data_IF_647590648799
#
_entry.id   IF_647590648799
#
_cell.length_a   1.000
_cell.length_b   1.000
_cell.length_c   1.000
_cell.angle_alpha   90.00
_cell.angle_beta   90.00
_cell.angle_gamma   90.00
#
_symmetry.space_group_name_H-M   'P 1'
#
loop_
_entity.id
_entity.type
_entity.pdbx_description
1 polymer ?
#
# COMPACT_ATOMS: atom_id res chain seq x y z
N UNK A 1 -6.77 -17.39 -15.59
CA UNK A 1 -5.38 -17.24 -15.19
C UNK A 1 -5.19 -18.48 -13.82
N UNK A 2 -4.23 -19.14 -13.71
CA UNK A 2 -4.18 -20.48 -12.86
C UNK A 2 -4.02 -20.07 -12.02
N UNK A 3 -4.90 -20.66 -10.56
CA UNK A 3 -5.48 -20.63 -9.37
C UNK A 3 -4.07 -20.60 -8.05
N UNK A 4 -3.57 -20.87 -9.04
CA UNK A 4 -1.93 -21.10 -7.83
C UNK A 4 -1.18 -19.72 -7.92
N UNK A 5 -1.58 -19.08 -8.34
CA UNK A 5 -1.01 -17.53 -8.60
C UNK A 5 -1.32 -16.43 -8.25
N UNK A 6 -0.32 -15.47 -7.10
CA UNK A 6 -0.88 -14.60 -6.38
C UNK A 6 -0.22 -13.18 -7.64
N UNK A 7 -1.24 -12.34 -7.77
CA UNK A 7 -1.10 -11.15 -8.14
C UNK A 7 -1.33 -9.97 -7.64
N UNK A 8 0.00 -8.88 -7.74
CA UNK A 8 -0.24 -7.53 -7.49
C UNK A 8 -1.91 -6.40 -7.19
N UNK A 9 -1.79 -6.09 -6.54
CA UNK A 9 -3.10 -4.86 -7.32
C UNK A 9 -2.88 -3.95 -8.18
N UNK A 10 -3.60 -3.53 -8.75
CA UNK A 10 -3.54 -2.40 -9.87
C UNK A 10 -3.86 -0.65 -8.64
N UNK A 11 -2.72 -0.06 -8.70
CA UNK A 11 -3.14 1.22 -7.99
C UNK A 11 -2.84 2.17 -9.21
N UNK A 12 -3.63 2.88 -9.02
CA UNK A 12 -4.75 4.48 -9.72
C UNK A 12 -3.53 5.54 -9.11
N UNK A 13 -2.70 6.13 -9.31
CA UNK A 13 -1.76 7.06 -9.12
C UNK A 13 -2.52 8.65 -9.35
N UNK A 14 -3.75 8.59 -8.53
CA UNK A 14 -5.01 9.78 -9.06
C UNK A 14 -4.34 10.85 -9.54
N UNK A 15 -3.32 11.52 -8.75
CA UNK A 15 -2.45 12.66 -9.01
C UNK A 15 -1.02 12.15 -8.16
N UNK A 16 -0.28 13.82 -8.64
CA UNK A 16 1.00 13.72 -7.90
C UNK A 16 1.29 15.14 -6.61
N UNK A 17 0.27 16.04 -6.63
CA UNK A 17 -0.18 16.72 -5.52
C UNK A 17 -0.18 16.03 -4.14
N UNK A 18 0.38 16.61 -3.02
CA UNK A 18 -0.11 16.13 -1.77
C UNK A 18 0.17 17.64 -1.28
N UNK A 19 -1.04 17.63 0.00
CA UNK A 19 -0.81 18.49 1.17
C UNK A 19 0.22 18.30 2.22
N UNK A 20 0.45 17.22 2.34
CA UNK A 20 1.46 16.33 3.56
C UNK A 20 3.12 16.48 2.99
N UNK A 21 3.87 16.59 3.72
CA UNK A 21 5.26 16.74 3.98
C UNK A 21 5.87 15.98 4.57
N UNK A 22 5.55 14.50 4.37
CA UNK A 22 6.39 13.52 4.78
C UNK A 22 7.90 13.30 4.07
N UNK A 23 8.83 13.70 5.28
CA UNK A 23 10.19 13.10 4.68
C UNK A 23 10.42 12.19 4.05
N UNK A 24 9.30 10.77 4.78
CA UNK A 24 9.59 9.52 4.08
C UNK A 24 8.99 9.06 3.25
N UNK A 25 8.12 10.28 2.10
CA UNK A 25 7.29 10.17 1.14
C UNK A 25 7.97 9.76 0.02
N UNK A 26 7.14 8.12 -0.80
CA UNK A 26 8.07 8.05 -1.75
C UNK A 26 7.59 8.22 -3.11
N UNK A 27 6.46 9.65 -2.72
CA UNK A 27 5.58 9.78 -3.90
C UNK A 27 5.54 8.80 -5.07
N UNK A 28 4.68 7.73 -4.62
CA UNK A 28 4.62 6.57 -5.51
C UNK A 28 5.27 6.50 -6.91
N UNK A 29 6.89 6.76 -6.53
CA UNK A 29 7.71 6.32 -7.46
C UNK A 29 7.85 8.18 -8.41
N UNK A 30 6.91 8.52 -8.78
CA UNK A 30 6.64 9.81 -9.47
C UNK A 30 7.58 11.32 -9.13
N UNK A 31 8.30 11.76 -10.25
CA UNK A 31 9.15 12.84 -9.93
C UNK A 31 7.90 14.21 -10.29
N UNK A 32 7.30 13.72 -11.16
CA UNK A 32 6.33 15.17 -11.96
C UNK A 32 5.36 15.23 -10.92
N UNK A 33 5.47 16.93 -11.13
CA UNK A 33 4.42 17.81 -10.18
C UNK A 33 3.06 18.56 -11.05
N UNK A 34 2.08 18.01 -9.94
CA UNK A 34 1.02 18.97 -10.37
C UNK A 34 0.23 18.68 -11.53
N UNK A 35 0.11 17.04 -11.81
CA UNK A 35 -0.72 16.54 -12.66
C UNK A 35 -1.60 15.29 -11.80
N UNK A 36 -2.90 15.31 -12.62
CA UNK A 36 -4.00 14.81 -12.25
C UNK A 36 -4.55 13.64 -13.30
N UNK A 37 -4.55 12.24 -13.17
CA UNK A 37 -5.33 11.30 -14.32
C UNK A 37 -6.05 11.52 -14.36
N UNK A 38 -6.40 11.36 -15.99
CA UNK A 38 -7.74 11.67 -16.87
C UNK A 38 -8.45 11.00 -16.60
N UNK A 39 -9.72 10.89 -16.81
CA UNK A 39 -10.70 10.16 -16.61
C UNK A 39 -10.87 8.92 -17.74
N UNK A 40 -10.35 9.16 -18.92
CA UNK A 40 -10.07 8.55 -19.98
C UNK A 40 -8.83 7.26 -19.85
N UNK A 41 -7.96 7.61 -18.99
CA UNK A 41 -7.16 6.91 -18.77
C UNK A 41 -7.39 5.80 -17.47
N UNK A 42 -8.24 6.42 -16.21
CA UNK A 42 -8.98 5.82 -15.37
C UNK A 42 -9.69 4.27 -15.98
N UNK A 43 -10.61 5.14 -17.37
CA UNK A 43 -11.37 4.23 -17.63
C UNK A 43 -10.64 3.04 -18.83
N UNK A 44 -9.36 3.27 -19.24
CA UNK A 44 -8.53 2.17 -19.99
C UNK A 44 -7.87 1.45 -18.62
N UNK A 45 -7.65 1.87 -17.71
CA UNK A 45 -7.27 0.83 -16.40
C UNK A 45 -8.55 -0.05 -16.00
N UNK A 46 -9.17 0.19 -15.96
CA UNK A 46 -10.39 -0.14 -15.16
C UNK A 46 -10.78 -1.31 -16.02
N UNK A 47 -11.16 -1.16 -17.09
CA UNK A 47 -11.05 -1.52 -18.76
C UNK A 47 -10.38 -2.70 -18.92
N UNK A 48 -9.23 -2.93 -18.90
CA UNK A 48 -8.16 -3.56 -18.63
C UNK A 48 -8.17 -4.61 -16.93
N UNK A 49 -8.44 -3.94 -16.32
CA UNK A 49 -8.52 -4.53 -14.82
C UNK A 49 -9.76 -5.78 -14.90
N UNK A 50 -11.15 -5.50 -15.34
CA UNK A 50 -12.12 -6.01 -15.53
C UNK A 50 -11.64 -7.12 -16.62
N UNK A 51 -11.23 -7.04 -17.76
CA UNK A 51 -10.80 -8.00 -18.86
C UNK A 51 -9.61 -8.92 -17.88
N UNK A 52 -8.41 -8.71 -17.23
CA UNK A 52 -7.80 -9.57 -16.74
C UNK A 52 -8.21 -9.81 -15.52
N UNK A 53 -9.51 -9.60 -15.02
CA UNK A 53 -10.00 -10.02 -13.42
C UNK A 53 -8.94 -9.76 -12.30
N UNK A 54 -8.50 -8.53 -12.30
CA UNK A 54 -7.38 -7.94 -11.32
C UNK A 54 -8.84 -7.56 -10.15
N UNK A 55 -8.71 -8.34 -9.05
CA UNK A 55 -9.23 -8.62 -7.95
C UNK A 55 -9.38 -6.97 -6.83
N UNK A 56 -8.05 -6.34 -7.15
CA UNK A 56 -7.90 -5.25 -6.26
C UNK A 56 -7.67 -3.85 -7.23
N UNK A 57 -7.76 -2.99 -6.76
CA UNK A 57 -7.75 -1.79 -7.52
C UNK A 57 -7.98 -1.07 -6.42
N UNK A 58 -6.46 0.07 -6.01
CA UNK A 58 -6.34 0.72 -5.18
C UNK A 58 -6.25 2.22 -5.59
N UNK A 59 -6.89 3.21 -4.88
CA UNK A 59 -6.47 4.76 -5.13
C UNK A 59 -5.69 5.41 -4.38
N UNK A 60 -4.62 5.93 -4.95
CA UNK A 60 -3.85 6.67 -4.26
C UNK A 60 -3.04 7.80 -5.01
N UNK A 61 -2.14 8.09 -4.74
CA UNK A 61 -1.32 9.63 -5.65
C UNK A 61 -0.30 10.31 -4.45
N UNK A 62 -0.65 11.56 -4.87
CA UNK A 62 0.05 12.63 -3.94
C UNK A 62 -0.92 12.46 -2.93
N UNK A 63 -2.07 13.13 -2.48
CA UNK A 63 -3.18 13.19 -2.12
C UNK A 63 -4.46 12.55 -3.18
N UNK A 64 -5.21 11.52 -2.75
CA UNK A 64 -6.27 11.67 -3.98
C UNK A 64 -7.22 12.22 -3.61
N UNK A 65 -7.62 12.71 -2.53
CA UNK A 65 -8.89 13.66 -1.78
C UNK A 65 -8.88 14.60 -2.16
N UNK A 66 -7.30 15.05 -2.61
CA UNK A 66 -7.59 16.32 -3.19
C UNK A 66 -8.16 16.73 -4.77
N UNK A 67 -8.91 16.24 -5.09
CA UNK A 67 -9.38 15.47 -6.74
C UNK A 67 -10.96 15.75 -6.26
N UNK A 68 -11.63 17.23 -6.73
CA UNK A 68 -12.90 17.01 -6.33
C UNK A 68 -14.02 16.45 -6.88
N UNK A 69 -13.59 15.44 -8.16
CA UNK A 69 -14.27 14.17 -8.79
C UNK A 69 -13.78 13.06 -8.62
N UNK A 70 -13.38 12.99 -7.06
CA UNK A 70 -13.06 11.94 -6.35
C UNK A 70 -14.36 10.88 -6.23
N UNK A 71 -15.53 11.44 -5.95
CA UNK A 71 -17.05 11.08 -5.74
C UNK A 71 -17.20 10.30 -7.18
N UNK A 72 -16.87 11.25 -8.27
CA UNK A 72 -17.49 10.51 -9.43
C UNK A 72 -16.58 9.58 -9.96
N UNK A 73 -15.23 9.49 -9.75
CA UNK A 73 -14.04 8.12 -9.91
C UNK A 73 -14.60 7.07 -9.49
N UNK A 74 -14.87 7.01 -8.28
CA UNK A 74 -15.52 5.22 -7.24
C UNK A 74 -16.07 5.13 -7.90
N UNK A 75 -17.61 6.29 -8.04
CA UNK A 75 -18.97 5.51 -8.60
C UNK A 75 -18.39 5.24 -10.09
N UNK A 76 -17.72 5.86 -11.24
CA UNK A 76 -17.47 5.37 -12.31
C UNK A 76 -16.82 3.71 -11.95
N UNK A 77 -15.96 4.03 -11.37
CA UNK A 77 -15.27 2.25 -11.00
C UNK A 77 -16.08 1.29 -10.83
N UNK A 78 -16.62 1.55 -9.66
CA UNK A 78 -18.16 0.45 -9.39
C UNK A 78 -19.22 0.31 -10.29
N UNK A 79 -19.33 1.10 -11.02
CA UNK A 79 -20.33 1.21 -12.47
C UNK A 79 -19.60 0.12 -13.49
N UNK A 80 -18.24 0.20 -13.74
CA UNK A 80 -18.10 -0.38 -15.21
C UNK A 80 -17.17 -1.67 -14.18
N UNK A 81 -16.97 -1.84 -13.02
CA UNK A 81 -16.52 -3.30 -12.68
C UNK A 81 -17.36 -3.13 -11.38
N UNK A 82 -18.28 -3.89 -10.92
CA UNK A 82 -18.71 -4.10 -9.62
C UNK A 82 -18.19 -4.39 -8.71
N UNK A 83 -17.72 -5.70 -9.07
CA UNK A 83 -17.26 -6.87 -7.80
C UNK A 83 -15.45 -6.88 -7.83
N UNK A 84 -15.07 -5.39 -8.22
CA UNK A 84 -13.51 -4.97 -7.84
C UNK A 84 -13.42 -5.04 -5.89
N UNK A 85 -12.36 -5.28 -5.67
CA UNK A 85 -11.96 -4.45 -4.41
C UNK A 85 -11.67 -3.67 -4.55
N UNK A 86 -12.00 -2.59 -4.19
CA UNK A 86 -11.84 -1.11 -4.59
C UNK A 86 -11.44 0.29 -3.34
N UNK A 87 -9.84 0.31 -2.95
CA UNK A 87 -9.23 0.88 -1.79
C UNK A 87 -9.08 2.09 -2.41
N UNK A 88 -8.97 3.14 -1.20
CA UNK A 88 -8.38 4.31 -0.85
C UNK A 88 -7.29 4.49 -0.28
N UNK A 89 -6.03 5.02 -0.15
CA UNK A 89 -5.20 5.07 0.93
C UNK A 89 -4.71 6.75 0.68
N UNK A 90 -5.61 7.69 1.73
CA UNK A 90 -5.44 9.25 2.06
C UNK A 90 -4.82 9.51 3.50
N UNK A 91 -4.49 10.69 3.38
CA UNK A 91 -4.15 11.23 4.56
C UNK A 91 -4.73 11.84 5.94
N UNK A 92 -6.28 11.95 5.02
CA UNK A 92 -7.56 12.64 5.73
C UNK A 92 -7.63 13.76 5.87
N UNK A 93 -6.90 14.65 5.17
CA UNK A 93 -6.94 16.22 5.46
C UNK A 93 -8.15 16.47 4.77
N UNK A 94 -8.79 15.91 3.62
CA UNK A 94 -10.12 16.59 2.94
C UNK A 94 -11.14 15.56 3.16
N UNK A 95 -10.79 14.78 4.01
CA UNK A 95 -11.54 13.17 4.22
C UNK A 95 -13.29 13.99 4.24
N UNK A 96 -13.51 14.86 5.06
CA UNK A 96 -15.25 15.65 5.19
C UNK A 96 -15.72 16.03 4.15
N UNK A 97 -14.99 16.22 2.92
CA UNK A 97 -15.47 16.47 1.24
C UNK A 97 -15.99 15.21 0.38
N UNK A 98 -15.43 14.08 1.33
CA UNK A 98 -15.66 12.99 0.34
C UNK A 98 -17.07 12.19 0.76
N UNK A 99 -18.12 12.05 -0.02
CA UNK A 99 -19.13 11.86 0.25
C UNK A 99 -19.69 10.60 1.00
N UNK A 100 -20.87 10.53 1.92
CA UNK A 100 -20.84 9.13 2.29
C UNK A 100 -21.23 7.65 1.66
N UNK A 101 -21.60 8.45 0.59
CA UNK A 101 -21.76 7.42 -0.63
C UNK A 101 -20.72 6.77 -1.45
N UNK A 102 -19.74 7.73 -1.42
CA UNK A 102 -18.18 6.95 -1.64
C UNK A 102 -17.43 6.52 -0.77
N UNK A 103 -17.90 6.90 0.58
CA UNK A 103 -16.97 5.77 1.84
C UNK A 103 -17.70 4.22 2.01
N UNK A 104 -19.59 4.05 1.18
CA UNK A 104 -19.89 3.42 1.66
C UNK A 104 -19.09 2.08 0.23
N UNK A 105 -19.30 2.98 -0.94
CA UNK A 105 -19.12 2.14 -2.00
C UNK A 105 -17.41 1.32 -2.04
N UNK A 106 -16.37 1.94 -1.19
CA UNK A 106 -14.95 1.68 -1.01
C UNK A 106 -15.38 0.06 -0.04
N UNK A 107 -14.34 -0.70 -0.71
CA UNK A 107 -13.91 -2.00 0.30
C UNK A 107 -13.04 -1.76 1.36
N UNK A 108 -12.33 -0.85 1.85
CA UNK A 108 -11.27 -0.70 2.09
C UNK A 108 -10.96 1.01 1.97
N UNK A 109 -10.49 1.35 3.57
CA UNK A 109 -10.35 2.55 3.33
C UNK A 109 -8.82 2.54 4.41
N UNK A 110 -7.76 3.22 3.94
CA UNK A 110 -6.30 3.15 4.57
C UNK A 110 -5.77 4.34 4.90
N UNK A 111 -6.00 5.02 5.68
CA UNK A 111 -5.89 6.21 6.76
C UNK A 111 -4.32 6.13 6.94
N UNK A 112 -3.87 7.48 6.60
CA UNK A 112 -2.14 7.24 6.68
C UNK A 112 -1.94 8.50 7.93
N UNK A 113 -1.32 7.96 9.02
CA UNK A 113 -0.84 9.11 10.45
C UNK A 113 0.52 8.34 10.87
N UNK A 114 0.96 9.32 11.20
CA UNK A 114 2.23 9.19 12.11
C UNK A 114 2.33 9.30 13.64
N UNK A 115 1.75 9.87 14.21
CA UNK A 115 0.93 10.49 16.00
C UNK A 115 -0.11 11.28 15.88
N UNK A 116 -0.47 11.06 16.92
CA UNK A 116 -1.69 11.76 17.94
C UNK A 116 -1.03 13.11 18.28
N UNK A 117 0.38 13.48 18.30
CA UNK A 117 0.65 14.38 19.10
C UNK A 117 0.91 15.64 18.36
N UNK A 118 0.54 16.50 18.91
CA UNK A 118 0.37 18.02 17.55
C UNK A 118 1.93 18.74 17.33
N UNK A 119 2.92 18.17 17.70
CA UNK A 119 4.49 18.70 16.86
C UNK A 119 4.37 17.89 15.71
N UNK A 120 3.72 16.65 16.16
CA UNK A 120 4.50 15.52 15.09
C UNK A 120 3.60 15.82 13.62
N UNK A 121 1.90 15.98 13.84
CA UNK A 121 1.08 16.70 13.44
C UNK A 121 1.19 17.28 12.27
N UNK A 122 1.70 18.58 13.25
CA UNK A 122 2.67 19.69 12.44
C UNK A 122 3.44 19.73 11.22
N UNK A 123 4.42 18.84 11.77
CA UNK A 123 5.92 18.56 11.67
C UNK A 123 5.48 17.69 9.92
N UNK A 124 4.53 16.70 9.90
CA UNK A 124 4.19 15.54 8.91
C UNK A 124 3.28 15.65 7.92
N UNK A 125 1.88 15.80 8.72
CA UNK A 125 0.67 15.80 8.11
C UNK A 125 -0.25 16.78 8.39
N UNK A 126 -0.45 17.75 9.65
CA UNK A 126 -1.12 19.06 9.28
C UNK A 126 -3.03 19.10 9.53
N UNK A 127 -2.90 17.84 10.02
CA UNK A 127 -4.62 17.55 10.24
C UNK A 127 -4.69 17.29 11.65
N UNK A 128 -5.93 17.07 12.44
CA UNK A 128 -6.72 17.13 13.36
C UNK A 128 -7.04 15.59 12.92
N UNK A 129 -6.51 14.77 13.77
CA UNK A 129 -7.02 13.16 13.30
C UNK A 129 -8.60 12.87 13.97
N UNK A 130 -8.85 14.18 14.59
CA UNK A 130 -10.53 13.85 15.53
C UNK A 130 -11.85 14.01 14.60
N UNK A 131 -11.37 14.51 13.86
CA UNK A 131 -12.30 14.80 12.57
C UNK A 131 -12.05 13.52 10.88
N UNK A 132 -10.82 12.89 10.75
CA UNK A 132 -11.09 11.94 10.02
C UNK A 132 -11.55 10.13 10.61
N UNK A 133 -11.12 10.57 11.94
CA UNK A 133 -11.18 9.20 12.72
C UNK A 133 -13.34 9.59 13.03
N UNK A 134 -13.41 10.40 13.50
CA UNK A 134 -15.26 10.45 13.61
C UNK A 134 -15.58 10.15 12.58
N UNK A 135 -15.51 10.35 11.21
CA UNK A 135 -15.94 9.95 9.83
C UNK A 135 -16.00 8.56 9.34
N UNK A 136 -14.69 8.02 9.91
CA UNK A 136 -14.44 6.65 9.38
C UNK A 136 -14.77 5.77 10.48
N UNK A 137 -15.51 6.14 11.74
CA UNK A 137 -15.67 5.13 12.76
C UNK A 137 -16.66 4.48 12.53
N UNK A 138 -18.05 4.97 11.57
CA UNK A 138 -18.87 4.06 11.27
C UNK A 138 -18.47 2.94 10.03
N UNK A 139 -16.75 3.05 9.65
CA UNK A 139 -16.71 2.36 8.73
C UNK A 139 -15.52 1.58 9.19
N UNK A 140 -15.01 1.23 10.62
CA UNK A 140 -14.16 0.99 11.33
C UNK A 140 -13.82 -0.58 10.45
N UNK A 141 -14.35 -1.16 10.15
CA UNK A 141 -14.09 -3.18 9.80
C UNK A 141 -13.32 -2.91 8.67
N UNK A 142 -13.64 -1.58 7.83
CA UNK A 142 -13.02 -1.85 6.41
C UNK A 142 -11.64 -0.52 6.69
N UNK A 143 -11.91 -0.32 7.69
CA UNK A 143 -10.36 1.08 7.89
C UNK A 143 -9.65 0.30 8.47
N UNK A 144 -8.50 0.91 7.64
CA UNK A 144 -6.73 0.59 8.18
C UNK A 144 -6.10 1.74 8.61
N UNK A 145 -5.87 2.08 9.93
CA UNK A 145 -4.72 2.86 10.02
C UNK A 145 -2.99 2.60 9.50
N UNK A 146 -2.91 3.06 8.60
CA UNK A 146 -1.20 2.58 7.93
C UNK A 146 -0.30 3.69 9.11
N UNK A 147 0.43 3.50 9.54
CA UNK A 147 1.54 4.02 10.42
C UNK A 147 3.25 3.80 10.22
N UNK A 148 3.67 4.62 9.16
CA UNK A 148 5.19 4.65 9.05
C UNK A 148 5.97 4.55 10.90
N UNK A 149 6.18 3.67 10.75
CA UNK A 149 7.37 4.01 11.76
C UNK A 149 8.62 4.46 11.89
N UNK A 150 8.70 5.67 12.56
CA UNK A 150 9.84 6.41 12.35
C UNK A 150 10.91 6.57 13.58
N UNK A 151 12.02 7.68 13.75
CA UNK A 151 12.29 7.23 15.50
C UNK A 151 12.02 8.13 16.16
N UNK A 152 11.10 9.43 15.47
CA UNK A 152 10.42 10.16 16.42
C UNK A 152 8.62 9.50 16.88
N UNK A 153 8.59 8.68 15.98
CA UNK A 153 7.19 8.66 16.99
C UNK A 153 7.65 6.71 17.94
N UNK A 154 8.58 6.42 17.82
CA UNK A 154 8.72 5.14 18.07
C UNK A 154 8.20 4.41 19.65
N UNK A 155 8.25 6.23 20.65
CA UNK A 155 8.19 5.60 22.23
C UNK A 155 6.45 5.63 22.19
N UNK A 156 6.16 6.45 21.73
CA UNK A 156 4.59 6.37 21.73
C UNK A 156 3.85 5.91 20.63
N UNK A 157 4.79 4.73 20.03
CA UNK A 157 3.84 3.88 18.97
C UNK A 157 2.62 2.63 19.72
N UNK A 158 3.48 2.14 21.03
CA UNK A 158 1.81 1.67 21.73
C UNK A 158 0.91 2.23 21.99
N UNK A 159 1.12 3.48 22.44
CA UNK A 159 -0.63 4.55 22.88
C UNK A 159 -0.86 4.80 21.12
N UNK A 160 -0.33 4.85 20.35
CA UNK A 160 -0.77 5.05 18.65
C UNK A 160 -1.95 4.16 18.43
N UNK A 161 -1.31 2.63 18.54
CA UNK A 161 -1.87 1.73 18.34
C UNK A 161 -3.27 1.52 19.34
N UNK A 162 -3.28 1.67 20.30
CA UNK A 162 -3.90 1.14 21.44
C UNK A 162 -5.27 2.33 21.43
N UNK A 163 -4.98 3.82 20.64
CA UNK A 163 -5.99 4.63 20.54
C UNK A 163 -6.53 4.15 19.07
N UNK A 164 -6.00 3.93 18.35
CA UNK A 164 -6.82 3.49 17.01
C UNK A 164 -7.64 2.25 17.29
N UNK A 165 -7.28 1.15 17.90
CA UNK A 165 -7.92 -0.01 18.70
C UNK A 165 -9.10 0.57 19.55
N UNK A 166 -9.38 1.66 20.41
CA UNK A 166 -10.45 2.42 20.83
C UNK A 166 -11.55 2.53 19.55
N UNK A 167 -10.96 2.99 18.80
CA UNK A 167 -12.21 3.49 17.46
C UNK A 167 -12.25 2.31 17.06
N UNK A 168 -11.99 0.88 17.28
CA UNK A 168 -12.36 -0.32 16.19
C UNK A 168 -11.71 -0.15 15.02
N UNK A 169 -10.36 0.48 14.64
CA UNK A 169 -9.64 0.03 13.57
C UNK A 169 -8.86 -0.99 13.51
N UNK A 170 -8.35 -1.46 12.17
CA UNK A 170 -6.84 -2.27 12.28
C UNK A 170 -6.30 -1.40 12.38
N UNK A 171 -4.79 -1.71 12.22
CA UNK A 171 -3.42 -0.86 12.23
C UNK A 171 -2.47 -1.94 11.18
N UNK A 172 -2.17 -1.26 10.69
CA UNK A 172 -0.95 -1.88 9.36
C UNK A 172 0.62 -1.06 9.90
N UNK A 173 1.77 -1.44 10.45
CA UNK A 173 3.25 -0.64 10.58
C UNK A 173 3.88 -1.24 9.38
N UNK A 174 4.33 0.29 9.04
CA UNK A 174 5.88 -0.32 8.28
C UNK A 174 6.92 0.76 8.16
N UNK A 175 8.04 0.30 8.10
CA UNK A 175 9.06 0.98 7.91
C UNK A 175 9.47 1.72 7.30
N UNK A 176 10.33 2.61 7.26
CA UNK A 176 10.56 3.71 6.41
C UNK A 176 11.18 2.99 5.21
N UNK A 177 11.21 3.30 4.17
CA UNK A 177 11.81 2.52 2.77
C UNK A 177 13.07 3.06 2.48
N UNK A 178 13.33 3.96 3.00
CA UNK A 178 14.82 4.95 2.44
C UNK A 178 16.11 4.82 3.48
N UNK A 179 15.25 4.36 4.55
CA UNK A 179 16.15 4.71 6.10
C UNK A 179 16.09 3.02 6.50
N UNK A 180 16.55 2.12 6.04
CA UNK A 180 16.51 0.42 6.91
C UNK A 180 17.13 0.56 8.00
N UNK A 181 16.85 1.07 9.33
CA UNK A 181 17.13 1.56 10.26
C UNK A 181 17.12 0.06 11.12
N UNK A 182 18.00 -0.98 10.72
CA UNK A 182 17.93 -2.33 11.85
C UNK A 182 17.58 -2.67 13.00
N UNK A 183 18.43 -1.47 13.71
CA UNK A 183 18.32 -0.94 15.06
C UNK A 183 16.77 -0.58 15.86
N UNK A 184 15.83 -0.01 15.19
CA UNK A 184 14.84 0.64 15.34
C UNK A 184 13.64 -0.21 14.86
N UNK A 185 13.86 -1.55 13.62
CA UNK A 185 13.21 -2.54 13.44
C UNK A 185 13.18 -3.41 14.79
N UNK A 186 14.07 -3.80 15.23
CA UNK A 186 14.56 -4.48 16.64
C UNK A 186 14.09 -4.12 17.54
N UNK A 187 14.02 -3.10 17.82
CA UNK A 187 13.79 -2.34 18.90
C UNK A 187 12.05 -2.51 18.80
N UNK A 188 11.49 -1.93 17.91
CA UNK A 188 9.62 -1.97 17.77
C UNK A 188 9.31 -3.41 17.98
N UNK A 189 10.17 -4.26 16.73
CA UNK A 189 9.73 -5.78 17.33
C UNK A 189 9.37 -6.18 18.57
N UNK A 190 10.42 -6.38 19.46
CA UNK A 190 10.56 -6.58 20.68
C UNK A 190 9.58 -6.06 21.81
N UNK A 191 9.06 -4.69 21.45
CA UNK A 191 8.36 -4.13 22.00
C UNK A 191 6.80 -4.47 21.59
N UNK A 192 6.35 -4.79 20.41
CA UNK A 192 5.68 -5.34 19.99
C UNK A 192 4.62 -6.89 20.33
N UNK A 193 5.91 -7.27 20.73
CA UNK A 193 6.01 -8.64 20.88
C UNK A 193 5.89 -9.00 22.48
N UNK A 194 6.45 -7.73 23.23
CA UNK A 194 6.68 -7.83 24.75
C UNK A 194 4.48 -7.43 24.83
N UNK A 195 4.57 -6.74 24.47
CA UNK A 195 3.03 -6.26 24.56
C UNK A 195 2.03 -7.14 24.35
N UNK A 196 2.00 -7.64 22.71
CA UNK A 196 0.77 -8.27 21.75
C UNK A 196 0.94 -9.59 21.84
N UNK A 197 2.47 -10.24 22.44
CA UNK A 197 2.64 -11.84 21.88
C UNK A 197 3.47 -12.17 20.88
N UNK A 198 3.43 -13.62 20.74
CA UNK A 198 4.00 -14.04 19.53
C UNK A 198 3.29 -13.38 18.62
N UNK A 199 3.87 -13.49 17.45
CA UNK A 199 2.71 -13.37 15.82
C UNK A 199 2.81 -14.33 14.72
N UNK A 200 1.98 -14.29 14.02
CA UNK A 200 2.19 -15.33 12.79
C UNK A 200 2.82 -14.70 11.70
N UNK A 201 3.09 -15.51 10.03
CA UNK A 201 4.10 -15.07 9.71
C UNK A 201 2.84 -15.23 8.28
N UNK A 202 2.48 -14.26 7.78
CA UNK A 202 1.39 -14.48 6.26
C UNK A 202 2.47 -14.05 5.57
N UNK A 203 2.61 -15.06 4.30
CA UNK A 203 3.38 -14.06 3.11
C UNK A 203 1.76 -13.71 2.06
N UNK A 204 2.08 -12.52 1.80
CA UNK A 204 0.87 -12.31 0.58
C UNK A 204 1.77 -11.33 -0.39
N UNK A 205 1.39 -11.93 -1.49
CA UNK A 205 2.04 -11.41 -3.19
C UNK A 205 3.41 -10.62 -2.84
N UNK A 206 3.75 -9.89 -2.01
CA UNK A 206 4.38 -9.09 -1.02
C UNK A 206 3.75 -7.95 -0.26
N UNK A 207 4.17 -6.82 0.74
CA UNK A 207 5.51 -8.18 2.26
C UNK A 207 5.11 -9.17 2.72
N UNK A 208 6.47 -9.53 3.25
CA UNK A 208 5.64 -10.51 4.65
C UNK A 208 4.97 -10.06 5.40
N UNK A 209 3.76 -10.27 6.16
CA UNK A 209 3.34 -9.77 6.81
C UNK A 209 3.28 -10.24 8.30
N UNK A 210 3.47 -9.56 9.31
CA UNK A 210 3.58 -10.10 10.74
C UNK A 210 2.43 -9.84 11.08
N UNK A 211 1.49 -11.07 11.58
CA UNK A 211 0.24 -10.60 12.11
C UNK A 211 0.37 -11.10 13.80
N UNK A 212 0.38 -10.06 14.49
CA UNK A 212 0.55 -10.37 16.10
C UNK A 212 -1.04 -11.18 16.49
N UNK A 213 -1.51 -11.41 17.76
CA UNK A 213 -2.50 -12.38 18.30
C UNK A 213 -3.98 -11.19 18.28
N UNK A 214 -3.43 -9.98 18.17
CA UNK A 214 -4.70 -9.21 18.20
C UNK A 214 -4.61 -8.91 16.40
N UNK A 215 -5.29 -9.79 15.98
CA UNK A 215 -6.00 -10.32 14.69
C UNK A 215 -5.89 -8.64 13.94
N UNK A 216 -5.98 -7.29 14.51
CA UNK A 216 -6.18 -6.20 13.56
C UNK A 216 -4.77 -5.58 13.72
N UNK A 217 -3.87 -5.81 14.26
CA UNK A 217 -2.21 -5.71 14.44
C UNK A 217 -1.66 -6.26 12.93
N UNK A 218 -0.85 -5.82 12.09
CA UNK A 218 -0.17 -6.05 11.08
C UNK A 218 1.41 -5.30 10.78
N UNK A 219 2.24 -6.15 10.85
CA UNK A 219 3.53 -5.42 10.22
C UNK A 219 4.24 -5.65 9.09
N UNK A 220 4.12 -4.64 8.10
CA UNK A 220 5.12 -5.39 6.77
C UNK A 220 6.37 -5.09 6.99
N UNK A 221 7.06 -6.27 6.89
CA UNK A 221 8.46 -6.30 7.31
C UNK A 221 8.69 -6.21 5.31
N UNK A 222 9.92 -5.66 4.72
CA UNK A 222 10.10 -5.84 3.72
C UNK A 222 11.68 -5.80 3.98
N UNK A 223 12.51 -7.54 3.41
CA UNK A 223 13.88 -7.29 3.82
C UNK A 223 13.72 -7.99 2.28
N UNK A 224 15.59 -7.74 2.30
CA UNK A 224 16.40 -8.20 0.84
C UNK A 224 16.48 -9.83 0.75
N UNK A 225 16.13 -10.46 1.88
CA UNK A 225 16.34 -11.73 1.55
C UNK A 225 14.98 -12.38 1.05
N UNK A 226 13.94 -12.00 1.87
CA UNK A 226 12.78 -12.58 1.18
C UNK A 226 12.28 -12.15 -0.14
N UNK A 227 12.99 -11.13 -0.14
CA UNK A 227 12.37 -10.69 -1.73
C UNK A 227 13.07 -10.77 -2.64
N UNK A 228 13.98 -11.47 -2.62
CA UNK A 228 15.05 -12.21 -3.88
C UNK A 228 13.94 -13.20 -4.11
N UNK A 229 12.75 -13.39 -4.11
CA UNK A 229 12.22 -14.60 -4.16
C UNK A 229 11.12 -14.26 -5.11
N UNK A 230 10.27 -13.11 -5.33
CA UNK A 230 9.67 -13.07 -5.90
C UNK A 230 9.67 -11.76 -6.96
N UNK A 231 10.71 -11.79 -7.27
CA UNK A 231 11.38 -10.97 -8.39
C UNK A 231 11.41 -11.91 -9.93
N UNK A 232 10.87 -12.77 -10.72
CA UNK A 232 11.81 -13.90 -11.41
C UNK A 232 11.54 -13.53 -12.86
N UNK A 233 11.21 -12.67 -13.06
CA UNK A 233 10.63 -12.25 -15.00
C UNK A 233 11.68 -10.65 -15.35
N UNK A 234 10.92 -9.60 -14.03
CA UNK A 234 11.36 -8.39 -14.38
C UNK A 234 12.48 -7.73 -13.57
N UNK A 235 12.66 -8.35 -12.57
CA UNK A 235 13.82 -8.01 -11.76
C UNK A 235 14.88 -8.50 -12.29
N UNK A 236 15.10 -9.78 -12.78
CA UNK A 236 16.08 -10.62 -13.18
C UNK A 236 17.20 -9.87 -13.86
N UNK A 237 16.21 -8.58 -15.11
CA UNK A 237 17.24 -7.79 -15.97
C UNK A 237 17.25 -6.52 -15.17
N UNK A 238 16.74 -6.25 -13.81
CA UNK A 238 16.72 -5.02 -12.91
C UNK A 238 17.84 -4.27 -12.83
N UNK A 239 18.64 -3.20 -13.28
CA UNK A 239 19.58 -2.45 -12.52
C UNK A 239 20.32 -2.59 -11.30
N UNK A 240 18.71 -2.24 -10.45
CA UNK A 240 18.86 -2.27 -8.96
C UNK A 240 18.83 -3.73 -8.08
N UNK A 241 19.10 -4.80 -8.99
CA UNK A 241 18.68 -6.00 -8.66
C UNK A 241 20.11 -6.27 -6.97
N UNK A 242 19.74 -6.92 -6.24
CA UNK A 242 20.61 -6.57 -5.17
C UNK A 242 20.61 -5.62 -4.15
N UNK A 243 20.01 -4.43 -4.40
CA UNK A 243 20.06 -2.97 -3.85
C UNK A 243 18.34 -2.67 -3.64
N UNK A 244 17.78 -3.42 -4.31
CA UNK A 244 16.11 -3.24 -3.73
C UNK A 244 15.40 -3.87 -2.72
N UNK A 245 14.99 -3.09 -2.29
CA UNK A 245 13.74 -2.74 -0.79
C UNK A 245 12.68 -3.19 -1.56
N UNK A 246 11.76 -2.43 -2.58
CA UNK A 246 11.11 -2.22 -2.67
C UNK A 246 9.96 -3.34 -3.16
N UNK A 247 10.57 -3.83 -4.41
CA UNK A 247 9.83 -5.21 -5.18
C UNK A 247 8.92 -5.00 -5.68
N UNK A 248 8.00 -5.40 -6.18
CA UNK A 248 6.83 -5.56 -7.00
C UNK A 248 5.68 -6.05 -5.93
N UNK A 249 5.20 -4.46 -5.38
CA UNK A 249 3.91 -4.65 -4.39
C UNK A 249 2.55 -4.36 -4.85
N UNK A 250 2.70 -3.88 -6.36
CA UNK A 250 2.03 -3.63 -7.25
C UNK A 250 2.22 -2.82 -8.33
N UNK A 251 1.23 -2.86 -9.61
CA UNK A 251 1.12 -2.51 -10.64
C UNK A 251 0.49 -1.35 -10.27
N UNK A 252 1.30 -0.13 -10.81
CA UNK A 252 1.29 1.45 -10.79
C UNK A 252 0.86 2.02 -12.23
N UNK A 253 -0.59 2.56 -12.69
CA UNK A 253 -0.70 3.71 -13.51
C UNK A 253 -0.49 4.79 -13.34
N UNK A 254 -0.55 5.76 -13.79
CA UNK A 254 0.36 7.28 -13.60
C UNK A 254 -0.54 8.07 -14.27
N UNK A 255 -0.46 9.70 -13.97
CA UNK A 255 -1.28 10.38 -14.94
C UNK A 255 -0.92 10.60 -16.05
N UNK A 256 0.23 10.54 -16.68
CA UNK A 256 0.85 10.62 -18.33
C UNK A 256 0.74 9.02 -18.58
N UNK A 257 0.01 8.20 -18.00
CA UNK A 257 -0.52 7.33 -18.76
C UNK A 257 0.79 6.34 -19.22
N UNK A 258 1.81 6.03 -17.85
CA UNK A 258 3.17 5.31 -18.12
C UNK A 258 2.57 3.93 -17.10
N UNK A 259 2.78 2.78 -17.20
CA UNK A 259 2.59 1.97 -16.78
C UNK A 259 3.98 1.41 -15.63
N UNK A 260 4.10 1.47 -14.39
CA UNK A 260 4.93 0.97 -13.75
C UNK A 260 4.79 -0.52 -12.40
N UNK A 261 5.49 -1.70 -12.51
CA UNK A 261 5.62 -2.69 -11.76
C UNK A 261 6.16 -2.18 -10.35
N UNK A 262 7.05 -1.18 -10.06
CA UNK A 262 7.74 -1.05 -8.84
C UNK A 262 7.59 0.64 -8.51
N UNK A 263 8.39 0.76 -7.34
CA UNK A 263 8.84 3.02 -7.27
C UNK A 263 9.95 2.84 -7.80
N UNK A 264 10.93 2.35 -7.70
CA UNK A 264 11.80 2.57 -9.01
C UNK A 264 11.71 3.01 -10.09
N UNK A 265 10.40 3.50 -10.78
CA UNK A 265 10.63 3.98 -12.08
C UNK A 265 10.91 2.77 -13.26
N UNK A 266 10.63 1.63 -12.88
CA UNK A 266 11.20 0.67 -14.33
C UNK A 266 10.07 0.88 -15.04
N UNK A 267 10.03 2.11 -16.11
CA UNK A 267 9.43 2.56 -17.39
C UNK A 267 9.63 1.32 -18.02
N UNK A 268 8.26 0.53 -18.38
CA UNK A 268 8.27 0.13 -19.90
C UNK A 268 7.94 1.00 -20.92
N UNK A 269 8.82 1.64 -21.21
CA UNK A 269 8.28 2.92 -22.52
C UNK A 269 7.70 2.06 -23.91
N UNK A 270 6.50 2.43 -23.75
CA UNK A 270 5.46 1.97 -24.75
C UNK A 270 5.27 3.52 -25.28
N UNK A 271 4.61 3.05 -26.88
CA UNK A 271 3.75 3.79 -27.77
C UNK A 271 2.35 3.20 -27.30
N UNK A 272 2.09 2.03 -26.68
CA UNK A 272 0.82 1.56 -26.22
C UNK A 272 -0.18 2.66 -25.82
N UNK A 273 -1.51 2.32 -25.90
CA UNK A 273 -2.86 2.88 -24.73
C UNK A 273 -2.14 2.14 -23.59
N UNK A 274 -2.72 2.77 -22.00
CA UNK A 274 -2.55 2.19 -20.73
C UNK A 274 -3.32 0.86 -20.66
N UNK A 275 -3.99 0.72 -21.37
CA UNK A 275 -4.88 -0.44 -21.77
C UNK A 275 -3.83 -1.46 -21.78
N UNK A 276 -3.72 -1.99 -23.39
CA UNK A 276 -2.19 -2.63 -23.60
C UNK A 276 -1.17 -2.68 -22.96
N UNK A 277 -1.00 -1.54 -22.10
CA UNK A 277 -0.01 -2.31 -21.42
C UNK A 277 0.00 -2.95 -20.02
N UNK A 278 -1.32 -2.79 -19.36
CA UNK A 278 -1.75 -3.12 -18.68
C UNK A 278 -1.87 -5.14 -18.98
N UNK A 279 -2.25 -5.55 -20.07
CA UNK A 279 -2.75 -6.83 -20.75
C UNK A 279 -1.52 -7.48 -20.76
N UNK A 280 -0.54 -6.42 -21.31
CA UNK A 280 0.85 -6.85 -21.84
C UNK A 280 1.88 -7.37 -19.90
N UNK A 281 1.83 -6.35 -19.73
CA UNK A 281 2.42 -6.73 -18.40
C UNK A 281 1.74 -7.50 -16.97
N UNK A 282 0.79 -7.24 -16.69
CA UNK A 282 0.22 -7.93 -15.82
C UNK A 282 0.71 -9.66 -15.58
N UNK A 283 0.10 -10.21 -16.77
CA UNK A 283 0.34 -11.20 -16.63
C UNK A 283 1.59 -11.94 -15.86
N UNK A 284 2.69 -11.50 -16.39
CA UNK A 284 4.07 -11.62 -16.07
C UNK A 284 4.14 -11.13 -14.47
N UNK A 285 3.46 -10.64 -14.30
CA UNK A 285 4.02 -10.26 -12.26
C UNK A 285 3.29 -11.61 -11.35
N UNK A 286 2.85 -12.11 -11.64
CA UNK A 286 2.22 -13.64 -10.83
C UNK A 286 2.93 -14.52 -10.28
N UNK A 287 3.04 -14.75 -8.99
CA UNK A 287 4.13 -15.25 -8.27
C UNK A 287 3.49 -16.63 -7.93
N UNK A 288 4.28 -17.88 -7.74
CA UNK A 288 3.82 -19.18 -7.67
C UNK A 288 3.80 -19.38 -6.52
N UNK A 289 2.82 -19.45 -5.87
CA UNK A 289 2.28 -19.75 -4.41
C UNK A 289 3.00 -21.46 -3.95
N UNK A 290 3.01 -22.39 -4.92
CA UNK A 290 4.23 -23.72 -4.72
C UNK A 290 5.34 -23.71 -4.37
N UNK A 291 5.94 -22.04 -5.15
CA UNK A 291 7.62 -21.64 -5.07
C UNK A 291 7.31 -20.70 -3.50
N UNK A 292 6.88 -20.28 -3.22
CA UNK A 292 6.61 -19.38 -1.64
C UNK A 292 6.56 -20.24 -0.66
N UNK A 293 6.43 -21.56 -0.52
CA UNK A 293 5.87 -22.72 0.11
C UNK A 293 7.01 -23.55 0.50
N UNK A 294 7.85 -23.63 -0.75
CA UNK A 294 8.74 -24.50 -0.67
C UNK A 294 10.10 -23.49 -0.09
N UNK A 295 10.04 -21.84 -0.19
CA UNK A 295 11.12 -21.49 0.03
C UNK A 295 10.61 -21.14 2.00
N UNK A 296 9.50 -20.69 2.17
CA UNK A 296 9.50 -21.13 3.36
C UNK A 296 9.82 -22.00 4.53
N UNK A 297 9.61 -22.91 3.74
CA UNK A 297 9.91 -24.33 4.60
C UNK A 297 11.83 -24.44 4.29
N UNK A 298 12.61 -23.77 3.69
CA UNK A 298 14.00 -24.00 3.40
C UNK A 298 14.78 -23.07 4.39
N UNK A 299 14.05 -21.55 4.40
CA UNK A 299 14.39 -20.89 5.78
C UNK A 299 14.21 -21.85 7.34
N UNK A 300 13.38 -21.82 7.37
CA UNK A 300 12.57 -22.60 8.77
C UNK A 300 13.62 -23.66 8.96
N UNK A 301 14.40 -24.80 7.98
CA UNK A 301 15.51 -25.60 8.47
C UNK A 301 16.59 -24.98 8.63
N UNK A 302 17.25 -24.16 7.76
CA UNK A 302 18.11 -23.68 7.86
C UNK A 302 18.56 -22.41 9.52
N UNK A 303 17.65 -22.39 10.31
CA UNK A 303 17.34 -21.87 11.56
C UNK A 303 17.41 -22.86 12.62
N UNK A 304 16.60 -23.90 12.35
CA UNK A 304 17.05 -25.39 13.71
C UNK A 304 18.14 -25.58 13.36
N UNK A 305 19.71 -25.55 12.51
CA UNK A 305 20.94 -25.68 12.62
C UNK A 305 21.81 -24.18 12.83
N UNK A 306 21.29 -24.18 13.56
CA UNK A 306 21.63 -22.24 14.18
C UNK A 306 21.92 -22.52 15.75
#
# INVERSE_FOLDING_TARGET
MDNNLLFPPLRLVLNTTCNGKCYFCHHEGNTVSDEEMPISIITECVDAAKQLQIRKISLTGGEPTLRTDIDDIVCLIKQKYPKVDLGITTNGFRLSEVSQNTLKLLDHINLSIISFDEPLIDKYQRVDLSVPFSILKPYAQKTTINIVVVEDNKSALISIIERCFDFGFNVDLMFDLVNDDIQLQTEVLSSLTRKYGLFSIHYYSTPVMMQYNNARLKLRIKSPSVSNILCRLICKQCPYKGKCNEKICALRAYPDGHISPCLNNYVISSKKTVYDQILDLYPKLGVDLVDLYSIVLKHNDSCKDS
#
